data_IF_727088752607
#
_entry.id   IF_727088752607
#
_cell.length_a   1.000
_cell.length_b   1.000
_cell.length_c   1.000
_cell.angle_alpha   90.00
_cell.angle_beta   90.00
_cell.angle_gamma   90.00
#
_symmetry.space_group_name_H-M   'P 1'
#
loop_
_entity.id
_entity.type
_entity.pdbx_description
1 polymer ?
#
# COMPACT_ATOMS: atom_id res chain seq x y z
N UNK A 1 -6.40 15.63 5.09
CA UNK A 1 -5.01 15.23 4.17
C UNK A 1 -5.02 13.93 4.66
N UNK A 2 -4.20 13.37 3.00
CA UNK A 2 -4.88 12.19 2.33
C UNK A 2 -6.07 11.07 1.48
N UNK A 3 -6.10 10.47 0.29
CA UNK A 3 -7.28 9.57 -0.30
C UNK A 3 -6.82 8.62 -0.70
N UNK A 4 -5.92 8.00 0.77
CA UNK A 4 -6.53 6.30 0.84
C UNK A 4 -7.53 5.88 1.67
N UNK A 5 -7.17 4.63 2.16
CA UNK A 5 -8.20 4.02 3.03
C UNK A 5 -8.37 5.03 4.28
N UNK A 6 -7.43 5.18 4.85
CA UNK A 6 -8.07 5.72 6.33
C UNK A 6 -8.43 7.18 6.15
N UNK A 7 -8.79 7.62 4.70
CA UNK A 7 -9.16 8.97 4.39
C UNK A 7 -10.55 8.75 4.00
N UNK A 8 -10.76 7.63 3.02
CA UNK A 8 -11.78 6.78 2.72
C UNK A 8 -13.04 6.86 4.36
N UNK A 9 -12.33 6.15 5.29
CA UNK A 9 -12.60 5.27 6.75
C UNK A 9 -13.37 7.12 7.36
N UNK A 10 -12.63 7.96 7.40
CA UNK A 10 -12.57 9.50 7.97
C UNK A 10 -14.08 9.82 7.37
N UNK A 11 -14.04 9.63 6.12
CA UNK A 11 -15.87 10.30 5.18
C UNK A 11 -16.53 9.85 5.12
N UNK A 12 -16.46 8.56 5.61
CA UNK A 12 -17.41 7.04 6.00
C UNK A 12 -17.85 7.31 7.38
N UNK A 13 -16.93 7.70 8.37
CA UNK A 13 -17.45 8.20 9.64
C UNK A 13 -18.38 9.89 9.79
N UNK A 14 -17.79 10.68 9.25
CA UNK A 14 -18.18 12.19 9.03
C UNK A 14 -20.05 11.60 8.21
N UNK A 15 -19.80 10.98 7.75
CA UNK A 15 -21.13 11.52 6.46
C UNK A 15 -22.59 10.22 7.38
N UNK A 16 -21.43 9.14 8.16
CA UNK A 16 -22.42 8.13 9.22
C UNK A 16 -22.87 8.89 10.20
N UNK A 17 -22.50 10.12 10.82
CA UNK A 17 -22.82 10.73 11.81
C UNK A 17 -23.49 11.95 11.29
N UNK A 18 -23.87 11.88 10.47
CA UNK A 18 -24.32 13.25 9.48
C UNK A 18 -23.89 14.60 9.60
N UNK A 19 -22.70 14.61 9.64
CA UNK A 19 -21.91 15.89 8.96
C UNK A 19 -22.22 16.42 7.94
N UNK A 20 -23.02 17.92 7.94
CA UNK A 20 -23.71 18.31 6.62
C UNK A 20 -22.35 19.08 6.28
N UNK A 21 -21.08 19.49 6.42
CA UNK A 21 -20.61 20.40 6.05
C UNK A 21 -19.56 19.79 5.50
N UNK A 22 -18.92 20.82 4.26
CA UNK A 22 -18.09 20.62 2.88
C UNK A 22 -16.55 19.40 3.49
N UNK A 23 -16.62 18.29 3.10
CA UNK A 23 -15.39 17.51 2.95
C UNK A 23 -14.61 17.93 1.67
N UNK A 24 -12.99 17.70 2.06
CA UNK A 24 -12.22 17.59 1.02
C UNK A 24 -11.21 16.78 1.37
N UNK A 25 -10.45 15.78 0.17
CA UNK A 25 -10.18 14.86 0.26
C UNK A 25 -8.78 15.28 -0.59
N UNK A 26 -7.38 15.79 -0.02
CA UNK A 26 -6.38 16.41 -0.25
C UNK A 26 -5.38 15.30 -0.10
N UNK A 27 -4.19 15.17 -1.54
CA UNK A 27 -3.37 14.70 -1.85
C UNK A 27 -2.32 15.40 -2.61
N UNK A 28 -0.83 14.50 -2.54
CA UNK A 28 -0.15 15.04 -4.27
C UNK A 28 -0.77 14.35 -5.57
N UNK A 29 -1.32 13.24 -5.46
CA UNK A 29 -1.85 12.71 -6.68
C UNK A 29 -3.38 13.03 -6.70
N UNK A 30 -4.16 13.20 -5.54
CA UNK A 30 -5.51 13.30 -5.76
C UNK A 30 -5.94 11.97 -5.88
N UNK A 31 -4.99 10.48 -6.07
CA UNK A 31 -5.62 9.40 -6.71
C UNK A 31 -6.71 8.28 -5.37
N UNK A 32 -7.53 8.09 -5.71
CA UNK A 32 -8.04 7.48 -4.55
C UNK A 32 -8.14 5.44 -4.70
N UNK A 33 -7.57 4.71 -4.06
CA UNK A 33 -7.48 3.39 -4.46
C UNK A 33 -8.38 2.47 -5.08
N UNK A 34 -8.51 1.74 -5.97
CA UNK A 34 -9.44 1.59 -6.94
C UNK A 34 -10.78 0.39 -6.54
N UNK A 35 -11.58 -0.01 -7.34
CA UNK A 35 -12.54 -0.07 -6.44
C UNK A 35 -12.62 -2.01 -6.82
N UNK A 36 -12.64 -2.58 -5.89
CA UNK A 36 -12.64 -4.12 -6.16
C UNK A 36 -14.41 -4.61 -6.41
N UNK A 37 -14.35 -5.83 -6.75
CA UNK A 37 -15.18 -6.37 -7.82
C UNK A 37 -15.37 -6.99 -6.32
N UNK A 38 -17.17 -7.54 -6.34
CA UNK A 38 -17.74 -8.94 -5.49
C UNK A 38 -16.26 -10.16 -4.82
N UNK A 39 -15.35 -10.47 -3.98
CA UNK A 39 -15.21 -11.10 -3.52
C UNK A 39 -15.16 -12.85 -4.68
N UNK A 40 -14.02 -12.91 -5.28
CA UNK A 40 -13.96 -13.99 -6.00
C UNK A 40 -12.48 -14.46 -5.63
N UNK A 41 -12.72 -15.93 -5.40
CA UNK A 41 -11.92 -17.06 -4.56
C UNK A 41 -11.01 -17.27 -5.74
N UNK A 42 -9.79 -16.72 -5.66
CA UNK A 42 -8.42 -17.00 -6.89
C UNK A 42 -7.84 -18.37 -6.43
N UNK A 43 -6.85 -18.83 -7.08
CA UNK A 43 -5.60 -19.37 -6.60
C UNK A 43 -4.46 -19.16 -7.37
N UNK A 44 -4.10 -18.55 -7.37
CA UNK A 44 -3.17 -18.17 -8.62
C UNK A 44 -2.21 -19.32 -8.88
N UNK A 45 -1.43 -19.55 -10.47
CA UNK A 45 -0.82 -20.66 -10.89
C UNK A 45 0.49 -20.03 -11.25
N UNK A 46 0.56 -18.81 -11.77
CA UNK A 46 1.79 -18.57 -12.18
C UNK A 46 2.43 -17.71 -10.73
N UNK A 47 1.71 -16.92 -9.54
CA UNK A 47 2.25 -16.18 -8.74
C UNK A 47 2.42 -17.39 -7.47
N UNK A 48 3.27 -18.05 -7.62
CA UNK A 48 3.77 -18.73 -6.38
C UNK A 48 4.80 -18.99 -5.85
N UNK A 49 5.33 -19.77 -4.86
CA UNK A 49 6.87 -19.55 -4.89
C UNK A 49 7.21 -20.43 -5.31
N UNK A 50 7.63 -21.74 -6.27
CA UNK A 50 7.70 -22.72 -7.00
C UNK A 50 8.20 -21.91 -8.17
N UNK A 51 7.27 -20.93 -8.92
CA UNK A 51 8.07 -20.14 -10.18
C UNK A 51 8.30 -18.79 -9.74
N UNK A 52 8.42 -18.39 -8.17
CA UNK A 52 9.34 -17.63 -8.04
C UNK A 52 10.84 -17.93 -7.99
N UNK A 53 10.79 -19.23 -7.31
CA UNK A 53 12.51 -19.70 -7.05
C UNK A 53 12.68 -20.68 -8.60
N UNK A 54 12.11 -20.95 -9.43
CA UNK A 54 12.52 -21.28 -10.53
C UNK A 54 12.97 -19.75 -11.34
N UNK A 55 12.45 -18.77 -11.53
CA UNK A 55 13.03 -17.71 -11.92
C UNK A 55 14.74 -17.25 -11.38
N UNK A 56 14.27 -17.20 -9.80
CA UNK A 56 15.49 -16.90 -9.37
C UNK A 56 17.07 -17.59 -9.64
N UNK A 57 16.57 -18.90 -9.48
CA UNK A 57 17.58 -20.27 -10.10
C UNK A 57 17.80 -19.65 -11.57
N UNK A 58 17.19 -19.73 -12.52
CA UNK A 58 17.77 -19.10 -13.77
C UNK A 58 18.11 -17.93 -14.16
N UNK A 59 17.93 -16.92 -13.46
CA UNK A 59 18.61 -15.99 -13.33
C UNK A 59 19.82 -15.79 -12.41
N UNK A 60 20.44 -16.78 -12.36
CA UNK A 60 21.45 -17.24 -11.05
C UNK A 60 21.33 -16.20 -10.34
N UNK A 61 20.58 -15.74 -9.35
CA UNK A 61 20.15 -15.00 -8.03
C UNK A 61 19.70 -13.72 -7.93
N UNK A 62 19.77 -13.18 -9.28
CA UNK A 62 19.61 -11.75 -9.64
C UNK A 62 18.02 -11.45 -10.67
N UNK A 63 17.07 -11.95 -9.66
CA UNK A 63 15.74 -11.81 -10.02
C UNK A 63 15.35 -9.98 -10.61
N UNK A 64 14.76 -9.90 -11.57
CA UNK A 64 14.55 -8.54 -11.94
C UNK A 64 13.24 -8.46 -12.31
N UNK A 65 12.72 -7.20 -11.81
CA UNK A 65 11.67 -6.65 -11.12
C UNK A 65 10.90 -6.44 -12.55
N UNK A 66 11.02 -6.41 -14.11
CA UNK A 66 10.58 -6.58 -15.07
C UNK A 66 9.76 -8.37 -15.09
N UNK A 67 10.73 -8.94 -14.77
CA UNK A 67 9.81 -10.66 -15.24
C UNK A 67 8.98 -10.54 -13.84
N UNK A 68 8.84 -10.18 -12.79
CA UNK A 68 7.93 -10.00 -11.45
C UNK A 68 6.54 -9.47 -12.26
N UNK A 69 6.66 -8.12 -13.01
CA UNK A 69 5.65 -7.64 -13.48
C UNK A 69 4.85 -8.36 -14.94
N UNK A 70 6.29 -9.36 -15.39
CA UNK A 70 5.05 -10.06 -16.55
C UNK A 70 4.38 -11.24 -15.67
N UNK A 71 5.21 -11.60 -14.84
CA UNK A 71 4.47 -12.68 -14.23
C UNK A 71 3.06 -12.73 -13.85
N UNK A 72 3.13 -11.02 -13.44
CA UNK A 72 1.65 -10.59 -12.61
C UNK A 72 0.75 -10.10 -13.55
N UNK A 73 1.32 -9.97 -14.65
CA UNK A 73 0.54 -9.24 -15.79
C UNK A 73 0.09 -10.17 -16.79
N UNK A 74 0.41 -11.12 -16.47
CA UNK A 74 -0.01 -12.78 -17.58
C UNK A 74 -1.05 -13.48 -16.78
N UNK A 75 -0.73 -13.31 -15.13
CA UNK A 75 -1.74 -14.29 -14.06
C UNK A 75 -3.44 -13.14 -14.18
N UNK A 76 -3.15 -11.98 -14.77
CA UNK A 76 -4.37 -11.28 -14.42
C UNK A 76 -4.87 -11.19 -15.60
N UNK A 77 -4.15 -11.05 -16.61
CA UNK A 77 -4.65 -11.35 -17.70
C UNK A 77 -5.87 -12.80 -17.69
N UNK A 78 -5.11 -13.78 -17.12
CA UNK A 78 -5.47 -15.29 -17.34
C UNK A 78 -6.52 -14.95 -16.19
N UNK A 79 -6.81 -14.91 -15.38
CA UNK A 79 -7.61 -14.75 -14.45
C UNK A 79 -8.80 -13.88 -15.60
N UNK A 80 -8.61 -13.05 -15.72
CA UNK A 80 -10.02 -11.80 -16.00
C UNK A 80 -10.25 -12.79 -17.41
N UNK A 81 -9.85 -13.47 -18.57
CA UNK A 81 -10.14 -13.89 -19.48
C UNK A 81 -10.41 -12.77 -20.71
N UNK A 82 -9.52 -12.09 -20.50
CA UNK A 82 -9.66 -10.96 -21.52
C UNK A 82 -7.82 -10.30 -21.07
N UNK A 83 -7.93 -9.71 -22.39
CA UNK A 83 -5.86 -8.61 -22.34
C UNK A 83 -6.42 -7.16 -21.65
N UNK A 84 -5.70 -7.12 -21.31
CA UNK A 84 -5.71 -5.65 -20.29
C UNK A 84 -5.04 -4.69 -20.64
N UNK A 85 -5.60 -3.58 -20.63
CA UNK A 85 -4.80 -2.43 -21.46
C UNK A 85 -3.91 -2.09 -20.64
N UNK A 86 -2.26 -2.06 -20.34
CA UNK A 86 -1.62 -1.77 -19.31
C UNK A 86 -1.36 -0.46 -19.32
N UNK A 87 -1.23 -0.21 -20.48
CA UNK A 87 -0.27 1.18 -20.72
C UNK A 87 -1.50 2.57 -20.34
N UNK A 88 -3.04 1.67 -20.18
CA UNK A 88 -3.96 3.02 -19.90
C UNK A 88 -4.05 2.94 -18.79
N UNK A 89 -3.67 1.69 -18.04
CA UNK A 89 -3.60 1.34 -16.17
C UNK A 89 -2.44 2.19 -15.72
N UNK A 90 -1.12 2.18 -16.88
CA UNK A 90 0.22 2.62 -16.18
C UNK A 90 0.38 4.11 -16.09
N UNK A 91 -0.15 4.76 -17.63
CA UNK A 91 -0.54 6.38 -17.94
C UNK A 91 -1.16 7.01 -16.59
N UNK A 92 -2.01 6.40 -15.93
CA UNK A 92 -3.18 7.51 -15.16
C UNK A 92 -2.55 7.23 -13.66
N UNK A 93 -2.16 8.53 -13.60
CA UNK A 93 -1.11 8.89 -12.17
C UNK A 93 -2.13 10.18 -11.36
N UNK A 94 -3.49 10.50 -11.75
CA UNK A 94 -4.02 11.93 -11.42
C UNK A 94 -5.91 11.25 -11.31
N UNK A 95 -6.51 11.35 -10.15
CA UNK A 95 -8.08 11.34 -10.34
C UNK A 95 -8.42 12.10 -11.69
N UNK A 96 -9.45 11.26 -11.77
CA UNK A 96 -10.73 11.77 -12.58
C UNK A 96 -12.15 11.24 -12.73
N UNK A 97 -12.59 11.94 -12.61
CA UNK A 97 -14.16 11.22 -12.32
C UNK A 97 -14.78 10.56 -13.04
N UNK A 98 -13.79 10.60 -14.89
CA UNK A 98 -14.58 9.27 -16.11
C UNK A 98 -13.86 8.04 -15.30
N UNK A 99 -12.51 8.67 -15.18
CA UNK A 99 -11.69 7.12 -14.43
C UNK A 99 -12.26 6.54 -13.36
N UNK A 100 -12.87 6.86 -12.40
CA UNK A 100 -13.82 6.53 -11.22
C UNK A 100 -14.28 5.92 -11.51
N UNK A 101 -15.47 6.04 -12.33
CA UNK A 101 -17.07 5.86 -12.92
C UNK A 101 -16.93 4.74 -14.06
N UNK A 102 -15.33 4.47 -14.65
CA UNK A 102 -14.80 3.33 -15.44
C UNK A 102 -14.52 2.28 -14.21
N UNK A 103 -13.94 2.61 -13.37
CA UNK A 103 -13.24 1.71 -12.62
C UNK A 103 -14.78 1.01 -11.61
N UNK A 104 -15.72 1.92 -11.51
CA UNK A 104 -17.43 1.38 -10.48
C UNK A 104 -17.63 0.50 -11.58
N UNK A 105 -17.70 0.82 -13.39
CA UNK A 105 -18.48 -0.02 -14.06
C UNK A 105 -17.70 -1.19 -14.19
N UNK A 106 -16.09 -1.05 -14.21
CA UNK A 106 -15.29 -2.91 -13.99
C UNK A 106 -15.41 -3.51 -13.01
N UNK A 107 -15.70 -2.88 -12.20
CA UNK A 107 -16.27 -3.63 -11.03
C UNK A 107 -17.48 -4.29 -10.85
N UNK A 108 -18.46 -3.57 -11.07
CA UNK A 108 -19.85 -4.59 -11.82
C UNK A 108 -19.72 -5.66 -12.22
N UNK A 109 -19.60 -5.17 -13.50
CA UNK A 109 -19.32 -5.84 -14.63
C UNK A 109 -18.10 -7.48 -14.11
N UNK A 110 -17.51 -7.65 -13.20
CA UNK A 110 -16.51 -8.29 -13.06
C UNK A 110 -15.64 -8.54 -13.94
N UNK A 111 -15.18 -7.33 -15.15
CA UNK A 111 -14.31 -7.52 -15.98
C UNK A 111 -12.89 -7.65 -15.71
N UNK A 112 -12.37 -7.30 -15.08
CA UNK A 112 -10.73 -7.82 -14.41
C UNK A 112 -10.87 -7.90 -12.78
N UNK A 113 -10.19 -8.95 -12.77
CA UNK A 113 -9.85 -9.69 -11.62
C UNK A 113 -8.78 -8.91 -10.57
N UNK A 114 -8.16 -8.46 -11.03
CA UNK A 114 -6.84 -7.55 -10.03
C UNK A 114 -6.42 -7.51 -9.01
N UNK A 115 -7.94 -7.24 -7.96
CA UNK A 115 -7.62 -7.29 -7.14
C UNK A 115 -7.71 -8.76 -6.35
N UNK A 116 -8.36 -9.34 -6.88
CA UNK A 116 -8.33 -11.08 -6.33
C UNK A 116 -7.08 -12.14 -6.49
N UNK A 117 -6.48 -11.62 -7.78
CA UNK A 117 -4.82 -12.00 -7.90
C UNK A 117 -3.84 -11.40 -7.15
N UNK A 118 -3.67 -9.95 -6.55
CA UNK A 118 -2.99 -9.14 -6.01
C UNK A 118 -3.60 -10.02 -4.45
N UNK A 119 -4.54 -9.92 -3.89
CA UNK A 119 -5.23 -10.76 -2.60
C UNK A 119 -4.63 -11.59 -2.57
N UNK A 120 -4.66 -13.03 -3.41
CA UNK A 120 -3.87 -14.28 -3.34
C UNK A 120 -3.17 -14.46 -3.09
N UNK A 121 -2.16 -13.64 -3.97
CA UNK A 121 -0.65 -13.77 -4.21
C UNK A 121 0.34 -12.90 -3.10
N UNK A 122 -0.20 -13.19 -1.75
CA UNK A 122 0.48 -12.35 -0.90
C UNK A 122 1.88 -12.90 -0.87
N UNK A 123 1.92 -14.64 -0.06
CA UNK A 123 3.59 -14.71 0.06
C UNK A 123 4.34 -14.89 -1.23
N UNK A 124 3.90 -14.80 -2.17
CA UNK A 124 4.87 -14.42 -3.83
C UNK A 124 5.50 -13.14 -3.84
N UNK A 125 4.49 -11.51 -3.55
CA UNK A 125 5.29 -10.70 -3.70
C UNK A 125 6.00 -10.68 -2.35
N UNK A 126 5.76 -10.86 -1.04
CA UNK A 126 7.15 -10.82 -0.30
C UNK A 126 8.39 -11.48 -0.19
N UNK A 127 7.97 -12.87 -1.27
CA UNK A 127 9.20 -13.60 -1.52
C UNK A 127 9.68 -12.89 -2.80
N UNK A 128 9.42 -12.22 -3.63
CA UNK A 128 9.92 -11.48 -4.87
C UNK A 128 10.70 -9.96 -4.07
N UNK A 129 9.79 -9.46 -3.18
CA UNK A 129 10.18 -8.07 -2.53
C UNK A 129 12.05 -8.96 -1.80
N UNK A 130 12.05 -10.20 -1.54
CA UNK A 130 13.33 -10.51 -0.49
C UNK A 130 14.32 -10.94 -1.49
N UNK A 131 14.06 -11.38 -3.11
CA UNK A 131 15.17 -11.54 -3.77
C UNK A 131 15.37 -10.61 -4.73
N UNK A 132 14.36 -8.99 -4.82
CA UNK A 132 14.99 -8.23 -5.65
C UNK A 132 16.15 -7.97 -5.29
N UNK A 133 17.02 -7.76 -5.93
CA UNK A 133 18.46 -6.47 -5.61
C UNK A 133 17.84 -4.84 -4.99
N UNK A 134 18.66 -4.02 -4.51
CA UNK A 134 18.51 -2.75 -4.27
C UNK A 134 18.41 -1.62 -5.33
N UNK A 135 18.78 -2.03 -6.74
CA UNK A 135 18.47 -1.33 -7.97
C UNK A 135 17.18 -1.65 -7.89
N UNK A 136 16.53 -2.78 -8.26
CA UNK A 136 15.09 -3.13 -8.34
C UNK A 136 14.29 -2.97 -7.45
N UNK A 137 14.74 -2.43 -6.33
CA UNK A 137 13.82 -2.19 -5.15
C UNK A 137 13.24 -0.97 -5.30
N UNK A 138 14.90 0.31 -5.97
CA UNK A 138 14.73 1.04 -6.14
C UNK A 138 13.11 1.60 -7.43
N UNK A 139 13.81 1.01 -8.03
CA UNK A 139 12.40 1.19 -9.51
C UNK A 139 11.84 1.01 -9.01
N UNK A 140 11.14 -0.35 -8.41
CA UNK A 140 9.53 -0.69 -7.71
C UNK A 140 9.47 0.33 -7.25
N UNK A 141 10.00 1.13 -5.72
CA UNK A 141 9.67 2.53 -5.15
C UNK A 141 9.07 3.48 -6.24
N UNK A 142 9.80 3.92 -6.90
CA UNK A 142 10.08 5.05 -7.57
C UNK A 142 8.40 5.28 -8.73
N UNK A 143 8.58 3.90 -9.34
CA UNK A 143 8.09 3.41 -10.54
C UNK A 143 6.59 2.71 -10.15
N UNK A 144 6.45 2.29 -9.51
CA UNK A 144 5.33 0.86 -9.27
C UNK A 144 4.33 0.73 -7.75
N UNK A 145 5.41 1.43 -6.73
CA UNK A 145 4.77 1.58 -5.54
C UNK A 145 3.86 2.23 -5.76
N UNK A 146 3.62 3.47 -6.06
CA UNK A 146 1.90 4.00 -5.93
C UNK A 146 0.72 2.85 -6.70
N UNK A 147 1.12 2.98 -7.78
CA UNK A 147 0.30 1.64 -8.29
C UNK A 147 -0.23 0.46 -7.39
N UNK A 148 0.90 -0.25 -6.75
CA UNK A 148 0.83 -1.44 -5.88
C UNK A 148 -0.30 -0.90 -5.35
N UNK A 149 -0.09 0.04 -4.43
CA UNK A 149 -1.07 0.61 -2.99
C UNK A 149 -2.12 0.93 -3.52
N UNK A 150 -2.55 1.74 -4.92
CA UNK A 150 -4.11 1.66 -5.36
C UNK A 150 -4.90 0.83 -5.24
N UNK A 151 -4.16 -0.31 -6.28
CA UNK A 151 -4.68 -1.16 -6.79
C UNK A 151 -4.42 -2.48 -5.94
N UNK A 152 -3.90 -2.79 -4.96
CA UNK A 152 -3.41 -3.88 -3.72
C UNK A 152 -4.95 -2.88 -2.54
N UNK A 153 -4.98 -2.31 -2.81
CA UNK A 153 -5.57 -1.32 -1.41
C UNK A 153 -7.19 -1.42 -1.39
N UNK A 154 -7.82 -1.83 -2.72
CA UNK A 154 -9.02 -1.27 -3.08
C UNK A 154 -10.18 -1.05 -1.95
N UNK A 155 -11.13 -0.18 -2.78
CA UNK A 155 -12.18 0.18 -1.76
C UNK A 155 -13.52 -0.48 -2.14
N UNK A 156 -14.47 -1.32 -1.11
CA UNK A 156 -15.80 -1.88 -1.54
C UNK A 156 -16.75 -0.84 -3.20
N UNK A 157 -17.57 -1.94 -3.84
CA UNK A 157 -18.07 -1.24 -4.36
C UNK A 157 -19.34 0.09 -4.02
N UNK A 158 -20.11 -0.36 -2.49
CA UNK A 158 -20.70 0.37 -1.73
C UNK A 158 -19.70 1.89 -1.53
N UNK A 159 -18.82 2.13 -0.98
CA UNK A 159 -17.97 3.06 -0.48
C UNK A 159 -17.50 4.06 -2.01
N UNK A 160 -17.60 3.33 -3.16
CA UNK A 160 -16.87 4.17 -4.12
C UNK A 160 -18.40 4.40 -4.72
N UNK A 161 -19.65 4.31 -4.57
CA UNK A 161 -20.64 4.82 -4.89
C UNK A 161 -21.20 5.68 -4.39
N UNK A 162 -20.78 5.75 -2.78
CA UNK A 162 -21.51 7.20 -1.50
C UNK A 162 -20.61 8.13 -1.83
N UNK A 163 -19.05 8.09 -2.22
CA UNK A 163 -17.74 9.09 -2.54
C UNK A 163 -18.06 9.32 -4.00
N UNK A 164 -18.89 8.25 -5.10
CA UNK A 164 -19.79 9.48 -6.19
C UNK A 164 -20.85 10.07 -5.73
N UNK A 165 -21.76 9.86 -5.07
CA UNK A 165 -22.61 10.79 -4.60
C UNK A 165 -22.26 11.67 -4.07
N UNK A 166 -21.37 12.07 -2.91
CA UNK A 166 -21.12 13.44 -2.47
C UNK A 166 -20.30 14.23 -3.17
N UNK A 167 -19.19 13.38 -4.74
CA UNK A 167 -18.91 14.35 -5.46
C UNK A 167 -19.90 15.36 -6.21
N UNK A 168 -20.63 14.31 -6.67
CA UNK A 168 -21.67 14.70 -7.52
C UNK A 168 -22.87 15.46 -7.11
N UNK A 169 -23.19 15.59 -5.71
CA UNK A 169 -23.53 16.38 -4.69
C UNK A 169 -22.79 17.68 -4.05
N UNK A 170 -21.50 17.77 -4.50
CA UNK A 170 -20.42 19.13 -4.22
C UNK A 170 -20.22 18.61 -2.90
N UNK A 171 -20.39 17.96 -1.66
CA UNK A 171 -20.25 17.83 -0.28
C UNK A 171 -18.99 17.41 -0.83
N UNK A 172 -18.37 16.49 -1.38
CA UNK A 172 -17.20 16.16 -1.67
C UNK A 172 -16.03 16.66 -2.47
N UNK A 173 -15.49 17.64 -2.58
CA UNK A 173 -13.87 17.93 -3.02
C UNK A 173 -12.65 17.01 -2.95
N UNK A 174 -11.92 16.61 -4.07
CA UNK A 174 -11.02 15.83 -4.33
C UNK A 174 -10.08 17.07 -5.08
N UNK A 175 -8.80 16.83 -4.26
CA UNK A 175 -7.68 17.83 -4.83
C UNK A 175 -6.38 17.30 -4.67
N UNK A 176 -5.67 17.46 -5.43
CA UNK A 176 -4.23 16.88 -6.24
C UNK A 176 -2.84 17.83 -6.16
N UNK A 177 -2.43 17.76 -6.57
CA UNK A 177 -0.48 18.62 -5.90
C UNK A 177 -0.87 19.33 -5.06
N UNK A 178 -1.14 19.06 -3.58
CA UNK A 178 -1.37 19.71 -2.75
C UNK A 178 -0.07 19.70 -2.17
N UNK A 179 0.12 21.17 -1.46
CA UNK A 179 1.30 21.50 -0.63
C UNK A 179 1.23 21.84 0.16
N UNK A 180 2.00 21.57 1.34
CA UNK A 180 1.75 21.56 2.59
C UNK A 180 1.03 22.06 3.72
N UNK A 181 0.13 22.06 4.58
CA UNK A 181 -1.17 23.27 4.95
C UNK A 181 -0.29 24.06 6.33
N UNK A 182 -0.52 24.83 5.66
CA UNK A 182 -0.31 25.86 6.97
C UNK A 182 -0.98 26.59 7.83
N UNK A 183 -1.08 27.00 9.41
CA UNK A 183 -1.74 27.80 10.03
C UNK A 183 -1.91 29.44 9.90
N UNK A 184 -2.77 30.15 9.04
CA UNK A 184 -3.09 31.24 9.16
C UNK A 184 -4.60 32.03 9.31
N UNK A 185 -4.57 32.58 10.37
CA UNK A 185 -5.44 33.34 11.16
C UNK A 185 -6.26 32.36 11.78
N UNK A 186 -5.94 31.46 12.57
CA UNK A 186 -6.65 30.42 13.10
C UNK A 186 -6.97 29.54 12.41
N UNK A 187 -7.16 29.05 10.89
CA UNK A 187 -7.48 28.10 9.56
C UNK A 187 -6.06 27.53 9.35
N UNK A 188 -6.40 26.30 8.57
CA UNK A 188 -5.54 25.58 8.42
C UNK A 188 -5.75 26.18 6.32
N UNK A 189 -4.50 26.54 5.71
CA UNK A 189 -4.84 26.87 4.72
C UNK A 189 -4.13 25.73 3.59
N UNK A 190 -4.20 25.42 2.47
CA UNK A 190 -3.69 25.22 1.73
C UNK A 190 -3.90 24.82 0.11
N UNK A 191 -2.59 24.62 -0.85
CA UNK A 191 -3.03 25.15 -2.26
C UNK A 191 -2.95 23.99 -3.02
N UNK A 192 -3.82 23.79 -4.24
CA UNK A 192 -3.88 22.75 -5.03
C UNK A 192 -5.16 22.49 -5.78
N UNK A 193 -5.37 21.69 -6.87
CA UNK A 193 -5.73 21.38 -8.06
C UNK A 193 -7.42 20.67 -8.12
N UNK A 194 -8.50 20.92 -8.27
CA UNK A 194 -9.46 20.13 -7.82
C UNK A 194 -9.92 18.89 -9.26
N UNK A 195 -9.55 17.95 -8.78
CA UNK A 195 -9.87 16.74 -10.08
C UNK A 195 -10.88 16.52 -10.51
N UNK A 196 -12.07 16.94 -9.93
CA UNK A 196 -13.30 17.35 -11.21
C UNK A 196 -13.36 18.51 -11.56
N UNK A 197 -12.94 20.09 -11.18
CA UNK A 197 -13.08 21.06 -11.97
C UNK A 197 -11.94 21.31 -12.29
N UNK A 198 -10.71 20.72 -12.67
CA UNK A 198 -9.19 21.19 -12.70
C UNK A 198 -9.40 22.56 -13.21
N UNK A 199 -9.52 23.10 -11.86
CA UNK A 199 -9.44 24.48 -11.16
C UNK A 199 -8.39 24.76 -10.16
N UNK A 200 -7.08 25.23 -10.44
CA UNK A 200 -6.24 25.69 -8.79
C UNK A 200 -7.02 26.51 -8.17
N UNK A 201 -6.97 26.09 -6.60
CA UNK A 201 -6.95 27.22 -5.93
C UNK A 201 -6.60 26.78 -4.50
N UNK A 202 -6.78 27.88 -3.82
CA UNK A 202 -6.28 28.25 -2.14
C UNK A 202 -7.75 27.42 -1.64
N UNK A 203 -7.62 26.49 -0.57
CA UNK A 203 -8.56 26.12 0.41
C UNK A 203 -8.41 26.68 1.64
N UNK A 204 -9.03 27.27 2.71
CA UNK A 204 -9.34 26.80 3.68
C UNK A 204 -10.03 26.19 4.42
N UNK A 205 -9.94 26.00 5.77
CA UNK A 205 -10.39 24.43 6.48
C UNK A 205 -10.37 24.93 7.79
N UNK A 206 -11.62 24.93 8.69
CA UNK A 206 -11.71 24.94 10.05
C UNK A 206 -10.87 23.83 10.85
N UNK A 207 -10.95 22.58 10.14
CA UNK A 207 -9.96 21.29 10.62
C UNK A 207 -9.52 20.49 9.20
N UNK A 208 -8.75 19.84 10.35
CA UNK A 208 -7.43 19.25 9.44
C UNK A 208 -7.75 17.60 10.37
N UNK A 209 -7.73 16.75 9.30
CA UNK A 209 -7.25 15.20 9.80
C UNK A 209 -6.31 14.85 9.19
N UNK A 210 -5.54 14.07 9.66
CA UNK A 210 -4.46 13.59 8.93
C UNK A 210 -4.09 12.07 8.79
N UNK A 211 -4.71 11.91 7.50
CA UNK A 211 -4.71 10.32 7.15
C UNK A 211 -3.86 10.29 5.79
N UNK A 212 -2.69 10.64 5.75
CA UNK A 212 -1.25 10.55 5.44
C UNK A 212 -0.73 9.19 5.46
N UNK A 213 -1.01 8.60 6.14
CA UNK A 213 -0.96 7.08 6.32
C UNK A 213 0.67 7.11 7.51
N UNK A 214 1.15 5.80 7.51
CA UNK A 214 2.57 5.49 8.63
C UNK A 214 3.52 6.13 7.51
N UNK A 215 4.16 6.57 8.59
CA UNK A 215 5.93 6.71 7.90
C UNK A 215 6.51 5.86 8.79
N UNK A 216 7.08 4.69 7.59
CA UNK A 216 8.02 3.47 7.88
C UNK A 216 9.84 4.21 7.99
N UNK A 217 9.90 5.62 8.25
CA UNK A 217 11.42 5.77 8.61
C UNK A 217 11.59 5.73 9.74
N UNK A 218 11.86 5.10 10.78
CA UNK A 218 12.46 4.54 12.26
C UNK A 218 13.66 5.55 12.60
N UNK A 219 13.82 6.61 12.00
CA UNK A 219 14.85 7.83 12.35
C UNK A 219 13.87 8.50 12.52
N UNK A 220 12.39 8.60 11.77
CA UNK A 220 11.68 9.80 12.44
C UNK A 220 10.37 9.63 13.28
N UNK A 221 10.48 7.88 13.61
CA UNK A 221 9.34 7.86 14.50
C UNK A 221 9.79 8.22 15.88
N UNK A 222 8.26 8.65 16.41
CA UNK A 222 8.29 9.36 18.15
C UNK A 222 8.42 8.36 19.07
N UNK A 223 9.12 7.19 18.62
CA UNK A 223 9.51 6.39 19.94
C UNK A 223 10.68 6.66 20.64
N UNK A 224 10.51 6.82 22.00
CA UNK A 224 11.95 6.64 22.77
C UNK A 224 12.97 5.29 23.09
N UNK A 225 11.80 4.38 22.68
CA UNK A 225 12.64 2.89 22.52
C UNK A 225 13.32 2.54 21.51
N UNK A 226 13.01 2.90 20.39
CA UNK A 226 14.00 3.01 18.67
C UNK A 226 14.82 3.66 18.96
N UNK A 227 14.96 5.13 18.95
CA UNK A 227 15.66 6.17 19.03
C UNK A 227 17.10 5.43 20.01
N UNK A 228 16.62 5.00 21.26
CA UNK A 228 17.50 4.50 21.96
C UNK A 228 18.31 3.16 21.46
N UNK A 229 17.74 2.73 20.75
CA UNK A 229 18.40 0.98 20.59
C UNK A 229 18.87 1.48 19.21
N UNK A 230 18.70 2.05 18.32
CA UNK A 230 19.27 2.41 17.23
C UNK A 230 20.13 3.07 17.69
N UNK A 231 20.45 4.20 18.48
CA UNK A 231 21.64 4.92 18.88
C UNK A 231 22.92 3.77 19.65
N UNK A 232 22.17 3.17 20.25
CA UNK A 232 23.01 1.95 20.77
C UNK A 232 23.74 1.05 19.64
N UNK A 233 23.43 0.82 18.78
CA UNK A 233 23.84 0.05 17.17
C UNK A 233 22.96 -1.11 17.49
N UNK A 234 22.02 -1.32 18.22
CA UNK A 234 21.24 -2.82 18.45
C UNK A 234 20.27 -2.62 17.75
N UNK A 235 19.56 -2.02 16.83
CA UNK A 235 18.99 -1.85 15.95
C UNK A 235 20.16 -1.32 14.25
N UNK A 236 19.71 -1.50 12.87
CA UNK A 236 20.01 -0.77 12.13
C UNK A 236 18.81 -0.71 11.06
N UNK A 237 18.53 1.15 11.04
CA UNK A 237 17.48 1.27 9.82
C UNK A 237 17.33 0.67 8.94
N UNK A 238 16.68 -0.02 7.97
CA UNK A 238 16.48 -0.39 6.59
C UNK A 238 16.39 0.93 5.60
N UNK A 239 16.91 1.12 4.83
CA UNK A 239 16.60 2.60 3.66
C UNK A 239 15.32 2.00 3.09
N UNK A 240 14.66 0.85 3.12
CA UNK A 240 12.85 0.86 2.37
C UNK A 240 11.89 0.73 3.57
N UNK A 241 12.43 0.96 4.77
CA UNK A 241 11.98 1.22 5.86
C UNK A 241 11.65 0.51 6.85
N UNK A 242 11.20 0.51 8.22
CA UNK A 242 11.44 -0.33 9.26
C UNK A 242 13.14 0.07 9.63
N UNK A 243 13.30 -1.74 10.34
CA UNK A 243 14.88 -1.95 10.62
C UNK A 243 14.95 -2.95 9.86
N UNK A 244 16.39 -3.81 9.88
CA UNK A 244 17.02 -4.71 8.97
C UNK A 244 16.43 -5.90 10.05
N UNK A 245 16.17 -6.83 9.68
CA UNK A 245 15.91 -8.20 10.41
C UNK A 245 16.23 -9.51 9.05
N UNK A 246 16.04 -10.69 10.13
CA UNK A 246 16.28 -11.75 9.44
C UNK A 246 15.54 -12.32 8.94
N UNK A 247 15.24 -12.72 7.16
CA UNK A 247 13.69 -12.36 6.65
C UNK A 247 13.09 -14.50 6.81
N UNK A 248 13.87 -14.98 7.71
CA UNK A 248 13.15 -16.95 7.59
C UNK A 248 12.69 -16.64 9.64
N UNK A 249 13.43 -15.72 10.04
CA UNK A 249 13.51 -15.67 11.50
C UNK A 249 12.70 -14.16 12.24
N UNK A 250 12.38 -13.45 11.24
CA UNK A 250 12.42 -12.17 11.58
C UNK A 250 12.70 -11.04 13.01
N UNK A 251 14.35 -11.85 13.47
CA UNK A 251 15.24 -11.66 14.40
C UNK A 251 16.25 -9.91 14.21
N UNK A 252 16.01 -9.86 14.71
CA UNK A 252 17.11 -8.03 14.73
C UNK A 252 18.42 -8.58 14.19
N UNK A 253 18.71 -7.89 13.32
CA UNK A 253 20.45 -8.97 12.61
C UNK A 253 21.72 -8.06 13.60
N UNK A 254 21.41 -7.31 14.22
CA UNK A 254 22.44 -7.14 15.42
C UNK A 254 22.21 -7.39 16.63
N UNK A 255 21.06 -8.50 16.92
CA UNK A 255 20.15 -8.29 18.66
C UNK A 255 18.97 -9.69 17.97
N UNK A 256 20.52 -10.36 18.31
CA UNK A 256 19.45 -12.26 18.01
C UNK A 256 18.59 -12.37 19.11
N UNK A 257 18.15 -12.31 20.29
CA UNK A 257 16.92 -12.06 21.26
C UNK A 257 15.88 -11.18 20.48
N UNK A 258 15.87 -10.01 19.66
CA UNK A 258 14.83 -9.16 19.41
C UNK A 258 14.23 -9.71 17.91
N UNK A 259 12.88 -10.20 18.15
CA UNK A 259 11.82 -10.52 17.30
C UNK A 259 11.16 -9.21 17.52
N UNK A 260 10.75 -9.23 15.52
CA UNK A 260 10.04 -8.17 15.51
C UNK A 260 9.42 -8.26 14.36
N UNK A 261 7.63 -7.91 14.71
CA UNK A 261 6.73 -8.28 13.83
C UNK A 261 5.78 -6.64 13.05
N UNK A 262 5.15 -6.81 12.01
CA UNK A 262 4.48 -5.51 11.31
C UNK A 262 5.33 -4.53 10.87
N UNK A 263 4.67 -3.42 10.82
CA UNK A 263 5.39 -2.52 9.97
C UNK A 263 7.26 -1.84 10.13
N UNK A 264 7.46 -2.64 11.43
CA UNK A 264 9.13 -2.34 11.10
C UNK A 264 9.74 -3.09 10.36
N UNK A 265 9.07 -4.00 10.21
CA UNK A 265 9.99 -5.36 9.13
C UNK A 265 9.54 -4.50 7.67
N UNK A 266 8.76 -3.34 7.07
CA UNK A 266 8.51 -3.12 6.02
C UNK A 266 9.64 -3.36 4.78
N UNK A 267 10.70 -2.86 5.57
CA UNK A 267 12.05 -2.63 4.46
C UNK A 267 12.24 -4.15 3.99
N UNK A 268 12.45 -5.41 4.73
CA UNK A 268 12.72 -6.63 4.59
C UNK A 268 11.55 -7.29 4.00
N UNK A 269 10.36 -6.98 4.11
CA UNK A 269 8.99 -7.91 4.11
C UNK A 269 8.29 -7.02 2.81
N UNK A 270 8.10 -5.53 2.52
CA UNK A 270 7.51 -5.12 1.57
C UNK A 270 6.22 -4.83 2.21
N UNK A 271 4.89 -5.79 2.18
CA UNK A 271 3.54 -5.91 2.59
C UNK A 271 3.86 -6.63 4.23
N UNK A 272 3.30 -5.64 4.87
CA UNK A 272 3.05 -5.71 6.50
C UNK A 272 1.84 -5.43 7.49
N UNK A 273 1.29 -4.86 6.52
CA UNK A 273 -0.25 -4.55 6.97
C UNK A 273 -1.08 -5.35 7.06
N UNK A 274 -1.17 -6.26 6.34
CA UNK A 274 -2.48 -7.25 6.42
C UNK A 274 -2.64 -7.99 7.53
N UNK A 275 -3.69 -8.39 8.21
CA UNK A 275 -4.27 -9.58 9.74
C UNK A 275 -3.34 -10.80 9.19
N UNK A 276 -3.82 -11.56 7.84
CA UNK A 276 -3.04 -12.61 7.80
C UNK A 276 -1.65 -12.63 7.55
N UNK A 277 -0.66 -11.54 7.13
CA UNK A 277 0.52 -11.50 7.13
C UNK A 277 1.40 -11.21 8.71
N UNK A 278 0.32 -10.79 9.30
CA UNK A 278 1.42 -10.42 10.52
C UNK A 278 0.73 -11.54 11.62
N UNK A 279 -0.47 -12.38 11.42
CA UNK A 279 -0.30 -13.89 11.76
C UNK A 279 0.53 -15.14 11.46
N UNK A 280 0.81 -14.79 10.18
CA UNK A 280 1.99 -16.03 9.95
C UNK A 280 2.97 -15.10 9.79
N UNK A 281 3.81 -13.70 10.37
CA UNK A 281 5.22 -12.97 10.76
C UNK A 281 4.86 -13.68 12.84
N UNK A 282 4.04 -13.98 13.08
CA UNK A 282 3.40 -13.90 14.60
C UNK A 282 3.94 -15.54 14.85
N UNK A 283 3.33 -16.38 14.13
CA UNK A 283 3.54 -17.80 14.11
C UNK A 283 5.08 -18.14 13.65
N UNK A 284 5.74 -17.61 13.03
CA UNK A 284 7.26 -17.50 12.39
C UNK A 284 8.36 -17.28 13.58
N UNK A 285 8.03 -16.15 14.27
CA UNK A 285 8.75 -15.72 15.51
C UNK A 285 8.34 -16.84 17.01
N UNK A 286 7.13 -17.27 16.80
CA UNK A 286 6.99 -18.27 18.03
C UNK A 286 7.87 -19.87 18.06
N UNK A 287 7.84 -19.61 16.35
CA UNK A 287 8.56 -21.13 15.55
C UNK A 287 9.98 -20.97 16.18
N UNK A 288 10.53 -19.37 16.14
CA UNK A 288 11.97 -19.37 16.11
C UNK A 288 12.48 -19.12 17.79
N UNK A 289 11.68 -18.92 18.47
CA UNK A 289 11.58 -18.61 19.66
C UNK A 289 11.91 -19.94 20.65
N UNK A 290 10.85 -21.15 19.83
CA UNK A 290 11.21 -22.46 20.24
C UNK A 290 12.67 -23.35 20.17
N UNK A 291 13.26 -23.05 18.70
CA UNK A 291 13.82 -23.78 18.17
C UNK A 291 15.15 -23.13 18.74
N UNK A 292 15.13 -21.47 19.37
CA UNK A 292 16.06 -21.02 20.07
C UNK A 292 15.99 -21.62 21.66
N UNK A 293 14.77 -21.74 22.13
CA UNK A 293 15.26 -22.58 23.94
C UNK A 293 15.78 -24.39 23.53
N UNK A 294 14.95 -24.67 22.59
CA UNK A 294 15.83 -25.75 22.24
C UNK A 294 17.18 -26.18 21.89
N UNK A 295 17.38 -25.55 21.05
CA UNK A 295 18.75 -25.52 21.27
C UNK A 295 19.89 -24.94 22.11
N UNK A 296 19.39 -24.13 23.17
CA UNK A 296 19.91 -23.77 24.61
C UNK A 296 20.01 -25.02 25.86
N UNK A 297 19.24 -25.83 25.72
CA UNK A 297 18.91 -27.14 26.16
C UNK A 297 19.74 -28.36 25.42
N UNK A 298 20.44 -28.76 25.10
CA UNK A 298 21.16 -29.50 24.02
C UNK A 298 23.08 -29.22 23.78
#
# INVERSE_FOLDING_TARGET
MGTKLSALDTVGILTSHHYTGKIIMASRSGFLPSVKNMHHAYQPFLLTADTLMHLVKTSSGKLKLNDVINLVKAEMEYASHTAIDWDKLFSKKIFSLKWFQWQIKMAEDNSTLWNSVLASASEFFILAWHWLDRDEKIIFKNQYAFMWETYRFSMPLSTAYELMQLVKSERLSIVSFVVEPQIKQNRFQFSGVDCVNNKSALYEVDCLINATGINYDVNQIESTLIKNLLARGQLTANSFGGIMVDFNQLTVLNERRFFVTGDLTKGDRFFTNSYLVCSGQAAQVARSIIEDCVAELS
#
